data_IF_898676404755
#
_entry.id   IF_898676404755
#
_cell.length_a   1.000
_cell.length_b   1.000
_cell.length_c   1.000
_cell.angle_alpha   90.00
_cell.angle_beta   90.00
_cell.angle_gamma   90.00
#
_symmetry.space_group_name_H-M   'P 1'
#
loop_
_entity.id
_entity.type
_entity.pdbx_description
1 polymer ?
#
# COMPACT_ATOMS: atom_id res chain seq x y z
N UNK A 1 9.18 1.93 -7.21
CA UNK A 1 10.15 1.20 -6.44
C UNK A 1 9.91 0.29 -4.81
N UNK A 2 10.35 -0.55 -4.60
CA UNK A 2 10.20 -0.77 -3.28
C UNK A 2 11.68 -0.66 -2.42
N UNK A 3 11.84 0.15 -1.11
CA UNK A 3 12.83 0.75 -1.05
C UNK A 3 12.55 1.35 0.91
N UNK A 4 13.66 0.98 1.56
CA UNK A 4 13.43 1.21 3.01
C UNK A 4 13.41 3.10 3.06
N UNK A 5 12.80 3.32 3.61
CA UNK A 5 12.27 5.21 4.19
C UNK A 5 14.12 5.74 4.34
N UNK A 6 14.04 6.48 3.68
CA UNK A 6 15.77 7.67 3.92
C UNK A 6 15.22 8.12 4.98
N UNK A 7 16.12 8.81 6.01
CA UNK A 7 15.98 9.68 7.07
C UNK A 7 15.58 11.72 6.49
N UNK A 8 15.81 11.63 5.14
CA UNK A 8 15.40 12.61 4.42
C UNK A 8 14.04 12.46 3.80
N UNK A 9 13.47 11.02 3.52
CA UNK A 9 12.12 11.39 2.93
C UNK A 9 11.26 11.37 3.90
N UNK A 10 11.67 10.82 5.27
CA UNK A 10 10.99 11.01 6.74
C UNK A 10 10.27 12.54 6.83
N UNK A 11 11.50 12.85 6.75
CA UNK A 11 11.27 14.61 7.08
C UNK A 11 10.38 15.55 5.41
N UNK A 12 11.22 14.90 4.47
CA UNK A 12 10.25 15.75 3.59
C UNK A 12 8.74 15.40 3.22
N UNK A 13 8.20 14.14 3.49
CA UNK A 13 7.13 13.48 3.12
C UNK A 13 6.29 13.65 4.58
N UNK A 14 6.80 14.04 5.73
CA UNK A 14 6.39 14.31 7.09
C UNK A 14 5.70 13.13 7.73
N UNK A 15 6.22 12.16 7.19
CA UNK A 15 6.21 10.72 7.70
C UNK A 15 5.86 10.35 8.94
N UNK A 16 6.84 10.95 9.92
CA UNK A 16 6.77 11.05 11.38
C UNK A 16 5.33 11.42 11.93
N UNK A 17 4.77 12.17 11.31
CA UNK A 17 3.59 13.29 11.88
C UNK A 17 2.25 12.75 11.07
N UNK A 18 2.24 11.94 9.86
CA UNK A 18 1.47 11.45 9.31
C UNK A 18 1.22 9.92 10.19
N UNK A 19 2.65 9.44 11.03
CA UNK A 19 2.57 8.04 11.63
C UNK A 19 1.48 8.25 13.17
N UNK A 20 2.27 9.19 13.61
CA UNK A 20 1.43 10.09 14.73
C UNK A 20 -0.17 10.33 14.51
N UNK A 21 -0.60 10.58 13.48
CA UNK A 21 -1.56 10.90 13.58
C UNK A 21 -2.90 9.44 12.97
N UNK A 22 -2.02 7.86 12.61
CA UNK A 22 -2.52 7.10 12.09
C UNK A 22 -2.84 6.19 13.42
N UNK A 23 -2.08 6.73 14.49
CA UNK A 23 -2.11 5.56 16.09
C UNK A 23 -2.65 4.76 15.94
N UNK A 24 -1.77 3.80 17.06
CA UNK A 24 -1.37 2.09 16.71
C UNK A 24 -1.07 1.45 15.53
N UNK A 25 -0.10 2.09 14.66
CA UNK A 25 0.01 1.61 13.58
C UNK A 25 1.64 1.12 13.98
N UNK A 26 2.23 -0.36 13.40
CA UNK A 26 3.70 -1.26 13.36
C UNK A 26 4.20 0.07 12.38
N UNK A 27 4.93 0.29 12.89
CA UNK A 27 6.00 1.15 11.85
C UNK A 27 6.78 0.21 11.37
N UNK A 28 6.58 0.66 9.83
CA UNK A 28 7.28 -0.36 8.92
C UNK A 28 7.83 0.77 8.58
N UNK A 29 9.27 0.92 8.16
CA UNK A 29 10.50 1.64 7.44
C UNK A 29 10.31 1.22 6.29
N UNK A 30 9.22 0.51 5.69
CA UNK A 30 9.40 -0.11 4.09
C UNK A 30 8.30 0.68 3.57
N UNK A 31 8.40 1.19 2.25
CA UNK A 31 7.47 1.87 1.14
C UNK A 31 7.68 1.25 0.13
N UNK A 32 6.89 1.49 -0.88
CA UNK A 32 6.74 1.49 -2.33
C UNK A 32 6.44 2.66 -2.93
N UNK A 33 7.49 3.80 -2.99
CA UNK A 33 7.81 4.96 -3.45
C UNK A 33 7.82 4.81 -5.11
N UNK A 34 6.54 5.82 -5.91
CA UNK A 34 7.01 5.91 -7.43
C UNK A 34 6.93 7.67 -7.10
N UNK A 35 8.41 7.98 -7.64
CA UNK A 35 9.01 10.18 -7.52
C UNK A 35 8.43 10.59 -8.12
N UNK A 36 8.48 10.23 -9.64
CA UNK A 36 8.24 10.57 -11.08
C UNK A 36 6.51 10.93 -10.45
N UNK A 37 5.46 10.85 -10.15
CA UNK A 37 4.14 10.84 -9.77
C UNK A 37 4.18 11.19 -8.40
N UNK A 38 4.88 11.65 -7.14
CA UNK A 38 4.46 11.76 -5.93
C UNK A 38 3.86 10.91 -5.08
N UNK A 39 4.17 9.33 -5.52
CA UNK A 39 3.27 8.68 -4.88
C UNK A 39 4.01 7.60 -4.16
N UNK A 40 3.48 7.33 -3.20
CA UNK A 40 4.14 6.23 -2.06
C UNK A 40 2.76 5.35 -1.15
N UNK A 41 3.17 4.10 -1.31
CA UNK A 41 2.18 3.13 -0.66
C UNK A 41 3.19 2.58 0.57
N UNK A 42 2.26 2.38 1.79
CA UNK A 42 2.97 2.05 2.88
C UNK A 42 1.82 1.25 3.46
N UNK A 43 2.96 -0.38 4.01
CA UNK A 43 1.78 -0.92 5.07
C UNK A 43 1.84 -0.18 6.34
N UNK A 44 0.41 0.07 7.22
CA UNK A 44 0.30 0.41 8.06
C UNK A 44 -0.13 -0.31 8.98
N UNK A 45 -1.22 -1.71 8.61
CA UNK A 45 -1.53 -2.11 9.82
C UNK A 45 -2.16 -3.75 8.74
N UNK A 46 -2.32 -4.71 10.07
CA UNK A 46 -2.95 -5.74 9.42
C UNK A 46 -4.13 -6.27 10.73
N UNK A 47 -5.10 -7.03 10.13
CA UNK A 47 -6.56 -7.34 11.16
C UNK A 47 -5.59 -8.30 12.17
N UNK A 48 -6.28 -9.03 12.63
CA UNK A 48 -5.81 -10.32 14.02
C UNK A 48 -6.31 -11.57 13.20
N UNK A 49 -5.95 -12.49 13.74
CA UNK A 49 -6.60 -13.81 13.59
C UNK A 49 -6.68 -14.33 12.21
N UNK A 50 -8.45 -14.23 12.17
CA UNK A 50 -9.17 -14.32 11.00
C UNK A 50 -9.20 -13.21 10.08
N UNK A 51 -8.73 -12.62 10.90
CA UNK A 51 -8.59 -10.65 9.35
C UNK A 51 -7.07 -10.58 9.22
N UNK A 52 -6.11 -11.70 9.57
CA UNK A 52 -4.43 -11.40 9.30
C UNK A 52 -4.79 -10.75 7.64
N UNK A 53 -5.76 -11.54 6.87
CA UNK A 53 -5.51 -11.52 5.59
C UNK A 53 -6.14 -9.63 5.15
N UNK A 54 -7.02 -9.07 5.78
CA UNK A 54 -7.19 -7.89 6.19
C UNK A 54 -5.99 -6.82 6.11
N UNK A 55 -5.78 -6.27 5.31
CA UNK A 55 -4.35 -5.34 5.34
C UNK A 55 -5.08 -4.03 5.16
N UNK A 56 -4.08 -3.21 6.02
CA UNK A 56 -4.49 -1.43 5.97
C UNK A 56 -2.93 -0.68 5.56
N UNK A 57 -3.14 -0.55 3.77
CA UNK A 57 -2.40 0.38 3.82
C UNK A 57 -2.89 2.28 3.60
N UNK A 58 -1.73 3.08 3.63
CA UNK A 58 -1.42 4.06 3.75
C UNK A 58 -0.94 4.87 2.03
N UNK A 59 -1.65 5.18 1.49
CA UNK A 59 -1.34 5.60 0.42
C UNK A 59 -1.29 7.60 0.01
N UNK A 60 -0.18 7.81 -0.26
CA UNK A 60 -0.31 9.02 -0.82
C UNK A 60 0.10 9.32 -1.98
N UNK A 61 -0.86 10.57 -2.04
CA UNK A 61 -1.01 10.82 -3.92
C UNK A 61 -1.19 12.30 -3.79
N UNK A 62 -0.60 12.92 -4.68
CA UNK A 62 -0.46 14.39 -5.08
C UNK A 62 -1.11 15.20 -3.37
N UNK A 63 0.18 15.39 -2.22
CA UNK A 63 -0.13 16.01 -1.03
C UNK A 63 -1.30 15.09 -0.34
N UNK A 64 -1.94 14.28 -0.57
CA UNK A 64 -3.16 13.69 0.75
C UNK A 64 -2.93 12.07 0.71
N UNK A 65 -3.29 12.20 1.65
CA UNK A 65 -2.82 10.54 2.67
C UNK A 65 -4.23 9.85 2.61
N UNK A 66 -4.22 9.01 1.89
CA UNK A 66 -6.09 8.03 1.28
C UNK A 66 -5.29 6.91 2.42
N UNK A 67 -6.16 6.16 2.81
CA UNK A 67 -6.32 5.06 3.72
C UNK A 67 -7.41 3.74 2.68
N UNK A 68 -6.93 2.94 2.66
CA UNK A 68 -7.65 2.02 1.81
C UNK A 68 -7.41 0.51 2.45
N UNK A 69 -8.55 -0.23 2.83
CA UNK A 69 -8.44 -1.66 3.09
C UNK A 69 -8.34 -2.54 1.90
N UNK A 70 -7.92 -3.57 2.18
CA UNK A 70 -7.05 -4.81 1.00
C UNK A 70 -7.87 -5.79 1.70
N UNK A 71 -8.26 -6.98 1.47
CA UNK A 71 -8.24 -8.30 1.85
C UNK A 71 -7.33 -9.10 0.71
N UNK A 72 -5.82 -9.32 1.34
CA UNK A 72 -4.68 -9.88 0.73
C UNK A 72 -4.50 -11.49 0.74
N UNK A 73 -4.82 -12.04 -0.18
CA UNK A 73 -5.29 -13.69 0.14
C UNK A 73 -3.85 -14.22 -0.62
N UNK A 74 -3.29 -15.03 -0.67
CA UNK A 74 -1.90 -15.54 -0.56
C UNK A 74 -2.06 -16.63 -1.24
N UNK A 75 -1.46 -16.83 -2.67
CA UNK A 75 -1.68 -18.47 -2.94
C UNK A 75 -0.52 -18.80 -3.09
N UNK A 76 -0.55 -20.16 -3.10
CA UNK A 76 1.22 -20.97 -3.43
C UNK A 76 0.50 -22.45 -4.60
N UNK A 77 1.35 -21.95 -5.55
CA UNK A 77 1.19 -23.11 -6.85
C UNK A 77 2.63 -23.68 -7.10
N UNK A 78 2.83 -24.81 -8.11
CA UNK A 78 3.52 -25.23 -8.25
C UNK A 78 4.28 -24.82 -9.30
N UNK A 79 3.36 -23.09 -10.22
CA UNK A 79 3.92 -22.54 -10.75
C UNK A 79 4.36 -21.00 -10.43
N UNK A 80 4.27 -20.54 -9.00
CA UNK A 80 5.10 -20.15 -7.83
C UNK A 80 3.61 -19.31 -6.68
N UNK A 81 3.99 -18.06 -6.34
CA UNK A 81 3.60 -17.35 -5.34
C UNK A 81 2.20 -16.82 -6.25
N UNK A 82 1.15 -16.78 -6.10
CA UNK A 82 0.02 -15.59 -5.87
C UNK A 82 -0.26 -14.61 -5.21
N UNK A 83 -0.65 -13.50 -5.42
CA UNK A 83 -0.85 -13.01 -4.41
C UNK A 83 -2.21 -11.77 -5.13
N UNK A 84 -3.27 -12.09 -4.49
CA UNK A 84 -4.29 -11.62 -5.29
C UNK A 84 -5.21 -10.71 -3.78
N UNK A 85 -5.52 -9.19 -4.77
CA UNK A 85 -5.88 -8.14 -3.22
C UNK A 85 -7.50 -8.08 -4.01
N UNK A 86 -8.45 -7.80 -3.04
CA UNK A 86 -9.53 -7.32 -2.85
C UNK A 86 -9.89 -5.88 -2.21
N UNK A 87 -10.53 -5.04 -2.84
CA UNK A 87 -10.87 -3.58 -1.78
C UNK A 87 -11.94 -4.18 -1.03
N UNK A 88 -11.69 -3.73 0.01
CA UNK A 88 -12.47 -3.91 1.45
C UNK A 88 -13.59 -2.29 1.55
N UNK A 89 -12.01 -1.26 1.13
CA UNK A 89 -12.76 -0.41 1.47
C UNK A 89 -11.34 1.05 1.26
N UNK A 90 -11.99 2.20 0.90
CA UNK A 90 -10.96 3.13 0.70
C UNK A 90 -11.72 4.55 1.08
N UNK A 91 -11.32 5.16 1.60
CA UNK A 91 -11.29 6.53 2.24
C UNK A 91 -10.84 7.59 1.57
N UNK A 92 -11.33 8.28 0.47
CA UNK A 92 -11.12 8.83 -0.40
C UNK A 92 -11.59 10.70 -0.20
N UNK A 93 -10.90 11.45 0.32
CA UNK A 93 -11.54 12.92 0.64
C UNK A 93 -12.47 12.87 -0.85
N UNK A 94 -14.06 14.03 -0.61
CA UNK A 94 -14.63 14.05 -1.46
C UNK A 94 -14.01 14.45 -2.59
N UNK A 95 -13.33 15.58 -2.83
CA UNK A 95 -12.64 16.36 -3.70
C UNK A 95 -11.58 15.52 -4.56
N UNK A 96 -11.12 13.97 -4.08
CA UNK A 96 -10.74 13.34 -4.88
C UNK A 96 -11.55 12.14 -5.58
N UNK A 97 -12.67 12.60 -5.10
CA UNK A 97 -13.64 11.23 -6.52
C UNK A 97 -13.92 11.39 -7.27
N UNK A 98 -13.32 12.33 -8.49
CA UNK A 98 -13.31 12.55 -9.42
C UNK A 98 -11.84 11.74 -10.03
N UNK A 99 -10.87 11.95 -9.20
CA UNK A 99 -9.81 11.27 -9.15
C UNK A 99 -9.41 10.47 -9.21
N UNK A 100 -10.69 9.21 -8.48
CA UNK A 100 -10.93 8.36 -8.02
C UNK A 100 -10.17 6.96 -9.10
N UNK A 101 -10.54 6.88 -10.46
CA UNK A 101 -9.92 6.03 -11.04
C UNK A 101 -8.70 6.22 -11.48
N UNK A 102 -7.80 7.28 -11.10
CA UNK A 102 -6.30 7.65 -11.80
C UNK A 102 -5.85 7.00 -10.13
N UNK A 103 -6.37 7.40 -8.85
CA UNK A 103 -5.95 6.68 -7.93
C UNK A 103 -6.11 5.26 -7.75
N UNK A 104 -6.73 4.48 -8.13
CA UNK A 104 -7.23 2.96 -8.43
C UNK A 104 -6.00 2.52 -9.18
N UNK A 105 -5.53 3.21 -10.23
CA UNK A 105 -4.54 2.43 -11.31
C UNK A 105 -3.48 2.88 -10.77
N UNK A 106 -3.08 4.17 -9.97
CA UNK A 106 -1.69 4.27 -9.05
C UNK A 106 -1.55 3.37 -7.89
N UNK A 107 -2.77 2.91 -7.43
CA UNK A 107 -2.83 2.09 -6.31
C UNK A 107 -2.38 0.64 -6.63
N UNK A 108 -2.81 0.25 -8.20
CA UNK A 108 -2.94 -1.30 -8.65
C UNK A 108 -0.93 -1.28 -8.87
N UNK A 109 -0.53 -0.21 -9.71
CA UNK A 109 0.96 -0.30 -10.12
C UNK A 109 1.85 -0.50 -8.73
N UNK A 110 1.48 0.77 -8.19
CA UNK A 110 2.07 0.45 -6.52
C UNK A 110 2.13 -0.82 -5.78
N UNK A 111 0.65 -1.67 -5.77
CA UNK A 111 0.60 -2.98 -5.03
C UNK A 111 1.31 -4.10 -6.09
N UNK A 112 1.77 -3.74 -7.45
CA UNK A 112 2.13 -4.92 -7.89
C UNK A 112 3.44 -4.96 -8.28
N UNK A 113 3.86 -3.55 -7.97
CA UNK A 113 5.63 -3.07 -6.97
C UNK A 113 5.75 -3.65 -6.31
N UNK A 114 5.01 -3.15 -4.99
CA UNK A 114 4.40 -3.91 -3.51
C UNK A 114 4.38 -5.45 -3.87
N UNK A 115 4.02 -6.26 -4.96
CA UNK A 115 4.12 -7.80 -4.77
C UNK A 115 3.92 -8.81 -3.85
N UNK A 116 2.97 -7.96 -2.62
CA UNK A 116 2.78 -9.01 -1.61
C UNK A 116 3.45 -8.70 -0.48
N UNK A 117 4.59 -8.55 -0.67
CA UNK A 117 6.04 -8.09 0.73
C UNK A 117 6.84 -6.92 0.33
N UNK A 118 6.77 -5.96 -0.39
CA UNK A 118 7.52 -5.06 -0.82
C UNK A 118 8.56 -5.00 -0.91
N UNK A 119 10.01 -5.16 0.34
CA UNK A 119 11.40 -5.17 -0.33
C UNK A 119 11.81 -6.69 0.05
N UNK A 120 11.07 -7.34 0.67
CA UNK A 120 11.33 -8.90 0.86
C UNK A 120 10.42 -9.70 -0.22
N UNK A 121 9.62 -9.24 -1.60
CA UNK A 121 8.73 -9.91 -2.47
C UNK A 121 9.87 -10.69 -3.35
N UNK A 122 9.21 -11.90 -3.72
CA UNK A 122 10.55 -12.43 -4.66
C UNK A 122 9.27 -12.07 -5.98
N UNK A 123 10.69 -11.59 -7.10
CA UNK A 123 10.52 -11.21 -8.20
C UNK A 123 9.22 -12.36 -9.23
N UNK A 124 8.71 -12.71 -8.56
CA UNK A 124 7.87 -14.33 -9.28
C UNK A 124 6.45 -14.09 -9.22
N UNK A 125 5.90 -13.35 -7.75
CA UNK A 125 4.46 -13.13 -7.51
C UNK A 125 3.74 -12.34 -8.82
N UNK A 126 3.09 -13.46 -8.64
CA UNK A 126 1.76 -12.90 -10.06
C UNK A 126 0.52 -12.00 -9.13
N UNK A 127 0.69 -10.83 -9.49
CA UNK A 127 -0.53 -10.20 -8.76
C UNK A 127 -1.75 -10.16 -9.86
N UNK A 128 -2.44 -10.39 -8.79
CA UNK A 128 -4.16 -9.91 -9.35
C UNK A 128 -5.24 -8.98 -8.67
N UNK A 129 -6.12 -8.02 -9.18
CA UNK A 129 -6.78 -7.75 -8.68
C UNK A 129 -8.52 -7.92 -8.61
N UNK A 130 -9.23 -7.85 -7.39
CA UNK A 130 -10.61 -7.90 -7.29
C UNK A 130 -11.29 -6.16 -7.00
N UNK A 131 -11.07 -5.26 -7.79
CA UNK A 131 -11.85 -3.44 -8.65
C UNK A 131 -11.51 -3.27 -9.35
#
# INVERSE_FOLDING_TARGET
MNEYISDEDIKWYGIEEADRRLFNITFRPEWTINRERDVYLRLVGSGREEFANHKRFALYWEGKLILIRLDQQTGRSSAGCSVHYELLGIELATDLASSRPQVLMDLKEALTTYAGGGVNARSQNATSFGF
#
